data_IF_594442209001
#
_entry.id   IF_594442209001
#
_cell.length_a   1.000
_cell.length_b   1.000
_cell.length_c   1.000
_cell.angle_alpha   90.00
_cell.angle_beta   90.00
_cell.angle_gamma   90.00
#
_symmetry.space_group_name_H-M   'P 1'
#
loop_
_entity.id
_entity.type
_entity.pdbx_description
1 polymer ?
#
# COMPACT_ATOMS: atom_id res chain seq x y z
N UNK A 1 -28.86 7.56 -75.86
CA UNK A 1 -28.76 6.25 -77.14
C UNK A 1 -27.68 5.69 -75.98
N UNK A 2 -27.56 3.97 -76.04
CA UNK A 2 -25.76 2.98 -76.11
C UNK A 2 -25.66 2.69 -77.12
N UNK A 3 -24.41 2.33 -76.94
CA UNK A 3 -23.86 0.77 -76.61
C UNK A 3 -23.05 0.65 -75.89
N UNK A 4 -22.77 -0.65 -75.40
CA UNK A 4 -22.09 -2.23 -75.98
C UNK A 4 -21.00 -1.93 -76.90
N UNK A 5 -19.87 -2.67 -76.11
CA UNK A 5 -19.79 -3.74 -75.39
C UNK A 5 -17.94 -3.11 -75.05
N UNK A 6 -17.24 -4.19 -74.34
CA UNK A 6 -17.07 -5.66 -74.12
C UNK A 6 -16.23 -5.88 -72.79
N UNK A 7 -15.85 -7.44 -73.05
CA UNK A 7 -15.00 -8.27 -71.88
C UNK A 7 -13.41 -8.27 -72.29
N UNK A 8 -12.35 -8.16 -71.65
CA UNK A 8 -11.56 -9.35 -71.58
C UNK A 8 -11.42 -9.86 -70.14
N UNK A 9 -10.47 -11.17 -70.11
CA UNK A 9 -10.68 -11.24 -68.61
C UNK A 9 -8.57 -11.53 -68.70
N UNK A 10 -7.80 -12.15 -67.38
CA UNK A 10 -6.80 -13.22 -67.42
C UNK A 10 -7.21 -13.63 -65.61
N UNK A 11 -6.65 -14.51 -65.58
CA UNK A 11 -7.07 -16.24 -64.99
C UNK A 11 -6.15 -15.43 -63.35
N UNK A 12 -6.83 -16.19 -62.37
CA UNK A 12 -6.52 -16.13 -61.32
C UNK A 12 -5.34 -16.60 -60.61
N UNK A 13 -4.73 -15.85 -58.88
CA UNK A 13 -3.47 -16.17 -58.61
C UNK A 13 -4.08 -16.80 -56.58
N UNK A 14 -2.91 -18.04 -56.76
CA UNK A 14 -3.75 -18.79 -55.72
C UNK A 14 -4.48 -18.60 -54.28
N UNK A 15 -4.77 -18.90 -53.81
CA UNK A 15 -5.14 -18.61 -52.50
C UNK A 15 -3.92 -19.02 -51.30
N UNK A 16 -3.37 -18.11 -50.63
CA UNK A 16 -2.57 -18.77 -49.64
C UNK A 16 -3.38 -18.87 -48.64
N UNK A 17 -2.81 -19.97 -47.67
CA UNK A 17 -4.05 -20.25 -46.46
C UNK A 17 -3.40 -19.53 -45.55
N UNK A 18 -4.80 -18.96 -44.96
CA UNK A 18 -5.09 -18.69 -43.96
C UNK A 18 -4.38 -19.85 -42.58
N UNK A 19 -3.25 -19.15 -41.45
CA UNK A 19 -3.44 -19.80 -40.75
C UNK A 19 -4.11 -19.24 -39.33
N UNK A 20 -4.45 -20.12 -38.56
CA UNK A 20 -5.64 -19.88 -37.15
C UNK A 20 -5.13 -18.74 -36.07
N UNK A 21 -5.03 -17.42 -36.66
CA UNK A 21 -4.60 -16.45 -35.40
C UNK A 21 -5.46 -16.09 -34.00
N UNK A 22 -6.24 -17.39 -33.74
CA UNK A 22 -6.95 -17.64 -32.90
C UNK A 22 -6.09 -16.82 -31.28
N UNK A 23 -5.49 -16.85 -30.96
CA UNK A 23 -4.18 -16.30 -30.11
C UNK A 23 -4.24 -14.62 -29.88
N UNK A 24 -4.41 -13.83 -31.24
CA UNK A 24 -4.08 -12.51 -31.09
C UNK A 24 -6.03 -12.11 -30.91
N UNK A 25 -7.14 -13.24 -31.27
CA UNK A 25 -7.85 -12.93 -30.97
C UNK A 25 -8.53 -13.12 -29.57
N UNK A 26 -7.67 -13.78 -28.86
CA UNK A 26 -8.37 -13.52 -27.48
C UNK A 26 -7.62 -12.30 -26.79
N UNK A 27 -6.36 -12.51 -26.86
CA UNK A 27 -5.88 -11.05 -26.05
C UNK A 27 -6.31 -9.84 -26.50
N UNK A 28 -7.17 -9.33 -28.08
CA UNK A 28 -8.16 -8.56 -27.83
C UNK A 28 -9.18 -8.19 -27.27
N UNK A 29 -9.99 -9.79 -26.66
CA UNK A 29 -11.18 -9.66 -26.49
C UNK A 29 -11.57 -9.27 -24.81
N UNK A 30 -10.19 -9.60 -24.04
CA UNK A 30 -9.40 -9.07 -23.04
C UNK A 30 -8.89 -7.87 -22.58
N UNK A 31 -9.11 -7.11 -24.27
CA UNK A 31 -8.87 -5.64 -23.96
C UNK A 31 -9.50 -4.48 -23.93
N UNK A 32 -11.09 -4.97 -25.04
CA UNK A 32 -12.49 -4.19 -25.25
C UNK A 32 -13.36 -4.06 -24.00
N UNK A 33 -13.13 -5.20 -22.70
CA UNK A 33 -13.48 -4.44 -21.63
C UNK A 33 -12.46 -3.30 -20.54
N UNK A 34 -12.86 -2.38 -21.50
CA UNK A 34 -12.13 -0.91 -20.70
C UNK A 34 -13.23 -0.94 -19.74
N UNK A 35 -12.00 -1.15 -18.56
CA UNK A 35 -12.75 -0.88 -16.88
C UNK A 35 -13.30 0.15 -16.96
N UNK A 36 -14.62 0.42 -16.50
CA UNK A 36 -15.42 1.33 -16.01
C UNK A 36 -14.85 2.38 -15.32
N UNK A 37 -14.92 3.79 -16.03
CA UNK A 37 -14.40 4.68 -15.07
C UNK A 37 -14.70 4.99 -13.66
N UNK A 38 -14.26 4.89 -12.37
CA UNK A 38 -14.17 4.36 -11.04
C UNK A 38 -15.50 4.96 -10.26
N UNK A 39 -16.09 6.37 -10.94
CA UNK A 39 -16.89 6.95 -10.87
C UNK A 39 -18.26 6.40 -10.84
N UNK A 40 -18.03 5.67 -12.33
CA UNK A 40 -18.91 4.91 -12.99
C UNK A 40 -19.77 3.47 -12.18
N UNK A 41 -18.48 2.81 -11.99
CA UNK A 41 -18.42 1.88 -10.98
C UNK A 41 -19.40 2.16 -9.66
N UNK A 42 -18.83 3.16 -8.78
CA UNK A 42 -19.32 3.94 -7.46
C UNK A 42 -20.70 3.94 -7.99
N UNK A 43 -21.79 4.43 -8.72
CA UNK A 43 -22.74 5.02 -9.59
C UNK A 43 -23.73 3.78 -9.37
N UNK A 44 -23.13 2.87 -10.33
CA UNK A 44 -23.79 1.41 -10.25
C UNK A 44 -23.65 1.18 -8.65
N UNK A 45 -22.51 1.33 -8.12
CA UNK A 45 -22.99 0.61 -6.27
C UNK A 45 -24.03 1.28 -6.01
N UNK A 46 -24.16 2.49 -6.14
CA UNK A 46 -25.33 3.49 -5.50
C UNK A 46 -26.73 3.26 -5.88
N UNK A 47 -26.77 2.83 -7.52
CA UNK A 47 -27.87 2.03 -7.82
C UNK A 47 -28.25 1.00 -7.34
N UNK A 48 -27.68 0.14 -7.32
CA UNK A 48 -27.93 -1.27 -6.95
C UNK A 48 -28.21 -1.31 -5.30
N UNK A 49 -29.76 -2.45 -5.89
CA UNK A 49 -29.91 -3.04 -3.92
C UNK A 49 -29.30 -3.02 -2.87
N UNK A 50 -30.04 -2.79 -1.73
CA UNK A 50 -29.63 -3.04 -0.15
C UNK A 50 -28.76 -1.70 0.05
N UNK A 51 -28.34 -2.15 1.66
CA UNK A 51 -27.01 -0.96 1.52
C UNK A 51 -25.53 -1.51 1.64
N UNK A 52 -24.64 -0.58 1.25
CA UNK A 52 -22.96 -1.36 0.94
C UNK A 52 -22.36 -0.45 1.88
N UNK A 53 -21.31 -1.67 2.50
CA UNK A 53 -20.86 -1.09 3.51
C UNK A 53 -19.45 -0.67 2.73
N UNK A 54 -18.17 0.07 3.38
CA UNK A 54 -17.15 0.60 2.80
C UNK A 54 -16.54 1.42 4.12
N UNK A 55 -15.24 0.07 4.64
CA UNK A 55 -14.33 0.98 5.46
C UNK A 55 -13.16 1.89 5.28
N UNK A 56 -12.83 2.74 5.79
CA UNK A 56 -11.82 3.74 5.06
C UNK A 56 -10.78 3.15 5.50
N UNK A 57 -9.59 2.85 3.92
CA UNK A 57 -8.29 3.12 3.99
C UNK A 57 -7.81 4.69 4.64
N UNK A 58 -6.24 4.03 4.85
CA UNK A 58 -5.52 5.63 4.82
C UNK A 58 -4.32 5.50 4.01
N UNK A 59 -3.62 4.02 3.84
CA UNK A 59 -2.98 3.99 2.46
C UNK A 59 -2.73 2.63 1.77
N UNK A 60 -1.81 2.64 0.54
CA UNK A 60 -1.84 1.68 -0.28
C UNK A 60 -1.94 0.44 0.11
N UNK A 61 -1.56 -0.44 1.28
CA UNK A 61 -1.88 -1.92 1.54
C UNK A 61 -3.03 -1.34 2.42
N UNK A 62 -3.62 -0.67 3.48
CA UNK A 62 -4.83 -0.72 4.05
C UNK A 62 -5.79 -0.73 3.05
N UNK A 63 -5.48 -0.07 1.73
CA UNK A 63 -6.65 -0.13 0.38
C UNK A 63 -6.92 -1.51 -0.11
N UNK A 64 -5.72 -2.07 -0.55
CA UNK A 64 -5.53 -3.60 -0.35
C UNK A 64 -6.03 -4.44 -0.01
N UNK A 65 -6.50 -4.71 1.19
CA UNK A 65 -7.07 -4.91 2.08
C UNK A 65 -8.32 -5.01 2.35
N UNK A 66 -8.65 -4.05 1.80
CA UNK A 66 -9.77 -3.38 2.23
C UNK A 66 -10.30 -4.31 0.79
N UNK A 67 -9.78 -4.03 -0.24
CA UNK A 67 -10.24 -5.16 -1.39
C UNK A 67 -10.21 -6.40 -1.60
N UNK A 68 -9.26 -6.76 -0.85
CA UNK A 68 -8.76 -8.30 -0.41
C UNK A 68 -9.77 -9.03 0.39
N UNK A 69 -10.68 -8.32 1.03
CA UNK A 69 -11.46 -8.75 2.08
C UNK A 69 -12.96 -8.71 0.93
N UNK A 70 -12.91 -8.24 -0.31
CA UNK A 70 -14.55 -8.48 -1.10
C UNK A 70 -15.04 -7.11 -0.99
N UNK A 71 -14.88 -6.42 0.20
CA UNK A 71 -15.41 -4.54 -0.13
C UNK A 71 -15.63 -3.84 -1.97
N UNK A 72 -16.69 -3.88 -1.75
CA UNK A 72 -17.53 -3.20 -3.02
C UNK A 72 -16.79 -1.64 -3.39
N UNK A 73 -16.47 -1.07 -2.55
CA UNK A 73 -15.45 0.43 -2.39
C UNK A 73 -14.79 0.65 -1.05
N UNK A 74 -14.40 1.98 -1.13
CA UNK A 74 -13.35 2.20 -0.19
C UNK A 74 -12.90 3.47 0.48
N UNK A 75 -13.31 4.32 1.39
CA UNK A 75 -13.30 5.74 1.82
C UNK A 75 -11.62 6.01 1.84
N UNK A 76 -10.82 7.02 1.63
CA UNK A 76 -9.78 7.51 2.19
C UNK A 76 -9.91 8.64 2.99
N UNK A 77 -9.81 8.25 4.54
CA UNK A 77 -9.95 9.18 5.47
C UNK A 77 -9.10 10.39 5.94
N UNK A 78 -9.21 11.41 5.98
CA UNK A 78 -8.38 12.87 6.23
C UNK A 78 -7.75 12.33 7.68
N UNK A 79 -8.74 11.94 8.72
CA UNK A 79 -7.91 11.84 9.86
C UNK A 79 -6.80 10.29 10.06
N UNK A 80 -7.04 9.58 9.08
CA UNK A 80 -7.00 8.48 8.82
C UNK A 80 -5.06 9.02 8.20
N UNK A 81 -5.40 9.45 7.31
CA UNK A 81 -3.88 10.03 6.33
C UNK A 81 -3.22 10.77 7.40
N UNK A 82 -3.95 11.93 8.05
CA UNK A 82 -3.33 12.58 8.66
C UNK A 82 -1.93 11.59 10.11
N UNK A 83 -2.92 11.35 10.51
CA UNK A 83 -2.30 10.39 11.90
C UNK A 83 -1.44 9.00 11.08
N UNK A 84 -1.40 8.79 9.72
CA UNK A 84 -0.37 7.76 9.08
C UNK A 84 0.64 8.63 8.25
N UNK A 85 0.77 9.41 8.13
CA UNK A 85 1.10 9.91 7.22
C UNK A 85 2.61 11.20 7.53
N UNK A 86 1.94 11.94 8.96
CA UNK A 86 2.60 13.12 9.74
C UNK A 86 2.45 12.34 10.62
N UNK A 87 1.64 11.87 11.59
CA UNK A 87 1.54 11.72 13.02
C UNK A 87 0.70 12.96 13.85
N UNK A 88 -0.04 13.49 13.02
CA UNK A 88 -0.21 14.47 13.67
C UNK A 88 -1.94 14.60 13.73
N UNK A 89 -2.27 15.47 14.64
CA UNK A 89 -4.27 15.25 14.53
C UNK A 89 -4.87 15.50 13.74
N UNK A 90 -5.78 15.56 13.03
CA UNK A 90 -7.21 15.61 11.87
C UNK A 90 -7.69 17.20 12.41
N UNK A 91 -6.95 18.78 12.17
CA UNK A 91 -6.91 19.72 12.71
C UNK A 91 -7.11 20.51 11.35
N UNK A 92 -6.93 20.08 10.16
CA UNK A 92 -6.63 21.19 8.61
C UNK A 92 -5.02 21.12 8.92
N UNK A 93 -4.39 20.40 9.33
CA UNK A 93 -2.78 20.55 9.18
C UNK A 93 -2.10 19.79 7.84
N UNK A 94 -3.08 19.20 7.07
CA UNK A 94 -2.15 18.03 6.24
C UNK A 94 -2.99 19.15 5.21
N UNK A 95 -1.87 19.20 3.93
CA UNK A 95 -2.29 19.93 2.80
C UNK A 95 -3.15 19.30 1.41
N UNK A 96 -3.92 20.21 0.66
CA UNK A 96 -4.26 19.70 -0.73
C UNK A 96 -3.05 18.53 -1.17
N UNK A 97 -2.03 19.16 -1.00
CA UNK A 97 -1.03 18.28 -1.77
C UNK A 97 -0.65 16.48 -1.18
N UNK A 98 -0.61 16.36 -0.42
CA UNK A 98 -0.27 15.70 0.73
C UNK A 98 -1.25 14.54 0.09
N UNK A 99 -2.64 14.71 0.69
CA UNK A 99 -3.87 14.29 0.70
C UNK A 99 -4.20 14.09 -1.33
N UNK A 100 -3.86 14.29 -2.23
CA UNK A 100 -3.97 14.16 -3.69
C UNK A 100 -2.82 13.14 -3.80
N UNK A 101 -1.75 13.15 -2.78
CA UNK A 101 -0.64 12.34 -3.25
C UNK A 101 -0.80 11.03 -2.60
N UNK A 102 -1.19 11.00 -1.51
CA UNK A 102 -1.77 10.03 -0.94
C UNK A 102 -2.38 9.59 -1.30
N UNK A 103 -3.82 9.80 -2.08
CA UNK A 103 -4.99 9.54 -2.82
C UNK A 103 -4.33 8.58 -4.69
N UNK A 104 -3.47 9.30 -4.57
CA UNK A 104 -3.06 8.61 -6.42
C UNK A 104 -1.85 7.32 -5.81
N UNK A 105 -1.39 7.16 -4.63
CA UNK A 105 -1.23 5.78 -4.11
C UNK A 105 -2.07 4.35 -3.97
N UNK A 106 -3.27 5.39 -3.65
CA UNK A 106 -4.11 4.82 -2.93
C UNK A 106 -5.14 4.14 -4.18
N UNK A 107 -5.34 4.80 -4.92
CA UNK A 107 -6.52 4.31 -6.70
C UNK A 107 -5.88 3.28 -7.01
N UNK A 108 -4.12 3.77 -7.75
CA UNK A 108 -3.23 2.87 -8.46
C UNK A 108 -3.46 1.39 -7.75
N UNK A 109 -3.23 1.58 -5.96
CA UNK A 109 -3.24 0.23 -5.67
C UNK A 109 -4.08 -0.85 -5.77
N UNK A 110 -5.58 -0.68 -6.05
CA UNK A 110 -7.20 -0.89 -5.72
C UNK A 110 -7.65 -1.19 -7.04
N UNK A 111 -8.46 -1.69 -7.43
CA UNK A 111 -9.20 -1.58 -8.72
C UNK A 111 -10.69 -0.97 -8.11
N UNK A 112 -11.45 -1.05 -7.14
CA UNK A 112 -12.58 -1.14 -6.55
C UNK A 112 -12.95 0.30 -6.31
N UNK A 113 -14.01 1.23 -6.34
CA UNK A 113 -13.85 2.60 -6.50
C UNK A 113 -13.08 3.55 -5.18
N UNK A 114 -12.66 4.05 -5.04
CA UNK A 114 -12.53 4.95 -3.84
C UNK A 114 -12.70 6.53 -3.55
N UNK A 115 -13.52 7.02 -2.78
CA UNK A 115 -14.00 7.79 -2.79
C UNK A 115 -13.50 8.79 -1.31
N UNK A 116 -12.64 10.09 -1.77
CA UNK A 116 -11.27 10.79 -0.79
C UNK A 116 -12.10 11.63 -0.52
N UNK A 117 -11.62 11.79 0.99
CA UNK A 117 -12.19 12.88 1.81
C UNK A 117 -11.31 13.97 1.58
N UNK A 118 -12.22 15.24 1.20
CA UNK A 118 -11.62 15.63 0.53
C UNK A 118 -11.80 17.31 1.59
N UNK A 119 -11.91 17.21 2.63
CA UNK A 119 -11.87 18.51 3.87
C UNK A 119 -13.25 19.63 3.20
N UNK A 120 -12.74 20.68 3.93
CA UNK A 120 -13.25 22.05 3.22
C UNK A 120 -13.25 22.36 1.72
N UNK A 121 -12.27 21.74 1.03
CA UNK A 121 -11.45 21.98 -0.22
C UNK A 121 -10.49 22.96 -0.47
N UNK A 122 -10.20 22.77 1.03
CA UNK A 122 -8.70 23.60 1.13
C UNK A 122 -8.54 25.07 0.41
N UNK A 123 -9.91 26.10 0.80
CA UNK A 123 -9.83 27.28 0.32
C UNK A 123 -11.18 27.87 0.22
N UNK A 124 -11.18 28.55 -0.96
CA UNK A 124 -12.61 29.15 -1.75
C UNK A 124 -12.86 28.03 -2.60
N UNK A 125 -14.37 28.71 -3.02
CA UNK A 125 -15.12 28.05 -4.20
C UNK A 125 -13.96 27.70 -5.38
N UNK A 126 -12.73 28.37 -5.69
CA UNK A 126 -11.91 28.04 -7.00
C UNK A 126 -10.33 26.99 -6.32
N UNK A 127 -10.37 27.10 -5.19
CA UNK A 127 -9.74 25.76 -4.68
C UNK A 127 -10.46 24.61 -4.45
N UNK A 128 -12.33 24.76 -4.02
CA UNK A 128 -12.74 23.15 -4.39
C UNK A 128 -12.73 23.24 -6.14
N UNK A 129 -12.70 23.52 -7.14
CA UNK A 129 -12.44 23.41 -8.38
C UNK A 129 -11.21 22.72 -8.37
N UNK A 130 -10.55 23.36 -7.96
CA UNK A 130 -8.75 23.20 -7.75
C UNK A 130 -8.77 21.52 -7.24
N UNK A 131 -9.53 21.19 -5.92
CA UNK A 131 -9.26 20.06 -5.53
C UNK A 131 -10.27 19.10 -5.87
N UNK A 132 -11.25 19.07 -6.59
CA UNK A 132 -12.41 18.12 -7.57
C UNK A 132 -11.57 17.65 -8.90
N UNK A 133 -10.77 18.48 -9.61
CA UNK A 133 -10.03 18.39 -10.76
C UNK A 133 -8.87 17.40 -10.36
N UNK A 134 -8.62 17.56 -8.90
CA UNK A 134 -7.00 17.18 -8.48
C UNK A 134 -7.28 15.51 -8.27
N UNK A 135 -8.29 15.16 -7.41
CA UNK A 135 -8.95 13.68 -6.88
C UNK A 135 -9.23 12.94 -8.53
N UNK A 136 -10.09 13.61 -9.89
CA UNK A 136 -10.21 13.20 -10.72
C UNK A 136 -8.88 12.25 -11.65
N UNK A 137 -8.29 13.60 -11.49
CA UNK A 137 -6.41 13.00 -11.80
C UNK A 137 -5.54 12.23 -10.95
N UNK A 138 -6.52 11.82 -9.81
CA UNK A 138 -5.79 10.45 -8.83
C UNK A 138 -6.74 9.25 -9.15
N UNK A 139 -7.68 9.39 -10.11
CA UNK A 139 -8.56 7.93 -10.02
C UNK A 139 -9.36 8.01 -8.80
N UNK A 140 -10.02 8.98 -8.31
CA UNK A 140 -11.00 8.47 -7.18
C UNK A 140 -12.59 8.33 -8.11
N UNK A 141 -13.00 8.04 -7.55
CA UNK A 141 -14.79 7.95 -8.21
C UNK A 141 -15.28 8.93 -7.19
N UNK A 142 -15.18 9.25 -6.10
CA UNK A 142 -15.82 10.26 -5.16
C UNK A 142 -15.27 11.31 -4.57
N UNK A 143 -15.22 12.36 -4.17
CA UNK A 143 -14.84 12.89 -3.25
C UNK A 143 -16.01 13.78 -2.25
N UNK A 144 -15.61 13.84 -0.87
CA UNK A 144 -16.44 14.37 0.48
C UNK A 144 -15.92 15.15 0.46
N UNK A 145 -16.88 16.24 1.07
CA UNK A 145 -16.50 18.02 0.87
C UNK A 145 -17.51 18.43 2.15
N UNK A 146 -16.85 19.64 2.90
CA UNK A 146 -17.88 19.61 4.18
C UNK A 146 -18.00 21.25 4.52
N UNK A 147 -18.74 21.48 5.17
CA UNK A 147 -19.06 23.19 5.26
C UNK A 147 -18.57 23.44 6.66
N UNK A 148 -17.32 22.95 7.00
CA UNK A 148 -16.52 23.48 8.08
C UNK A 148 -15.70 24.39 7.68
N UNK A 149 -15.37 25.84 8.82
CA UNK A 149 -14.72 26.77 8.58
C UNK A 149 -13.15 26.39 8.69
N UNK A 150 -12.83 25.13 9.65
CA UNK A 150 -11.33 24.77 9.63
C UNK A 150 -11.82 23.50 10.08
N UNK A 151 -10.53 22.43 10.27
CA UNK A 151 -11.13 21.17 10.78
C UNK A 151 -11.28 20.63 11.85
N UNK A 152 -11.21 18.92 12.28
CA UNK A 152 -11.94 19.12 13.56
C UNK A 152 -11.31 19.23 14.85
N UNK A 153 -11.84 20.27 15.13
CA UNK A 153 -11.22 21.35 16.46
C UNK A 153 -12.29 21.31 17.89
N UNK A 154 -11.99 21.82 18.86
CA UNK A 154 -13.14 22.34 19.74
C UNK A 154 -13.36 23.36 19.64
N UNK A 155 -14.92 23.12 19.12
CA UNK A 155 -15.90 24.53 18.61
C UNK A 155 -15.91 24.12 17.41
N UNK A 156 -16.39 23.02 16.76
CA UNK A 156 -16.60 23.41 15.25
C UNK A 156 -17.42 24.64 14.74
N UNK A 157 -16.75 24.89 13.98
CA UNK A 157 -17.81 26.12 13.58
C UNK A 157 -18.25 26.12 11.89
N UNK A 158 -19.08 26.12 11.63
CA UNK A 158 -19.37 25.98 9.80
C UNK A 158 -19.75 26.83 9.28
N UNK A 159 -19.28 27.22 7.76
CA UNK A 159 -19.39 28.55 6.64
C UNK A 159 -20.91 29.30 6.44
N UNK A 160 -20.96 30.18 5.96
CA UNK A 160 -22.13 30.86 5.93
C UNK A 160 -22.76 29.40 4.65
N UNK A 161 -24.31 29.93 4.74
CA UNK A 161 -25.13 28.74 3.88
C UNK A 161 -25.03 29.22 2.62
N UNK A 162 -24.64 30.38 2.07
CA UNK A 162 -23.81 31.06 0.90
C UNK A 162 -22.53 30.45 0.56
N UNK A 163 -21.54 30.43 1.22
CA UNK A 163 -20.45 29.70 0.74
C UNK A 163 -20.85 28.05 1.22
N UNK A 164 -21.27 27.69 1.76
CA UNK A 164 -21.36 26.33 1.74
C UNK A 164 -22.02 25.92 0.57
N UNK A 165 -23.04 26.21 -0.22
CA UNK A 165 -23.58 26.13 -1.24
C UNK A 165 -22.87 26.75 -2.10
N UNK A 166 -22.07 27.79 -2.36
CA UNK A 166 -20.96 28.06 -3.16
C UNK A 166 -19.97 26.76 -3.60
N UNK A 167 -19.30 26.13 -2.48
CA UNK A 167 -18.66 24.64 -2.06
C UNK A 167 -19.11 23.88 -3.31
N UNK A 168 -20.36 23.54 -3.43
CA UNK A 168 -21.05 22.49 -3.41
C UNK A 168 -21.06 22.57 -5.46
N UNK A 169 -21.55 23.68 -5.42
CA UNK A 169 -21.36 23.88 -7.24
C UNK A 169 -20.77 24.35 -7.82
N UNK A 170 -19.61 24.84 -6.92
CA UNK A 170 -17.97 24.68 -7.43
C UNK A 170 -17.87 23.14 -7.65
N UNK A 171 -18.01 22.24 -7.21
CA UNK A 171 -17.60 20.65 -7.71
C UNK A 171 -18.26 20.38 -8.58
N UNK A 172 -19.63 20.25 -8.43
CA UNK A 172 -20.23 20.29 -9.50
C UNK A 172 -20.13 20.64 -10.92
N UNK A 173 -19.34 22.61 -11.18
CA UNK A 173 -18.69 22.75 -11.92
C UNK A 173 -18.03 22.29 -12.93
N UNK A 174 -16.70 21.82 -11.43
CA UNK A 174 -15.36 21.20 -11.49
C UNK A 174 -15.54 20.03 -12.25
N UNK A 175 -16.84 19.25 -11.72
CA UNK A 175 -17.00 17.41 -12.71
C UNK A 175 -17.33 17.59 -13.97
N UNK A 176 -18.03 18.51 -13.99
CA UNK A 176 -18.93 18.69 -15.77
C UNK A 176 -17.96 19.42 -16.50
N UNK A 177 -17.10 20.50 -16.15
CA UNK A 177 -15.83 20.95 -16.80
C UNK A 177 -14.62 19.55 -16.95
N UNK A 178 -14.52 19.04 -16.26
CA UNK A 178 -13.69 17.48 -16.36
C UNK A 178 -14.14 16.86 -17.83
N UNK A 179 -15.59 16.80 -17.95
CA UNK A 179 -16.07 15.78 -18.93
C UNK A 179 -16.19 14.14 -18.11
N UNK A 180 -16.05 13.96 -16.69
CA UNK A 180 -15.52 13.18 -15.91
C UNK A 180 -17.20 13.46 -14.61
N UNK A 181 -17.53 11.68 -14.64
CA UNK A 181 -18.54 11.58 -13.77
C UNK A 181 -18.55 11.64 -12.03
N UNK A 182 -17.54 12.19 -11.91
CA UNK A 182 -17.06 11.79 -10.26
C UNK A 182 -18.57 12.51 -9.59
N UNK A 183 -18.54 11.26 -8.04
CA UNK A 183 -19.58 11.43 -7.57
C UNK A 183 -19.42 12.57 -5.92
N UNK A 184 -19.77 12.96 -6.10
CA UNK A 184 -20.09 14.35 -4.89
C UNK A 184 -20.71 13.97 -3.87
N UNK A 185 -20.03 13.45 -2.55
CA UNK A 185 -21.00 13.30 -1.21
C UNK A 185 -20.47 14.78 -0.10
N UNK A 186 -21.67 15.51 -0.44
CA UNK A 186 -21.64 16.55 0.33
C UNK A 186 -22.11 16.66 2.03
N UNK A 187 -20.90 17.11 2.85
CA UNK A 187 -20.72 16.82 4.29
C UNK A 187 -21.82 18.02 5.23
N UNK A 188 -22.56 17.73 5.62
CA UNK A 188 -22.68 19.17 7.00
C UNK A 188 -22.02 18.87 8.48
N UNK A 189 -21.62 19.75 9.18
CA UNK A 189 -20.99 19.80 10.37
C UNK A 189 -21.99 20.44 11.14
N UNK A 190 -22.66 21.24 10.53
CA UNK A 190 -23.50 22.14 10.96
C UNK A 190 -24.68 21.55 12.39
N UNK A 191 -24.95 20.20 12.73
CA UNK A 191 -25.69 19.15 13.68
C UNK A 191 -24.63 19.84 14.81
N UNK A 192 -23.57 19.76 15.01
CA UNK A 192 -22.80 19.97 16.04
C UNK A 192 -22.14 21.82 16.42
N UNK A 193 -22.36 22.48 15.02
CA UNK A 193 -22.31 23.90 14.60
C UNK A 193 -23.11 24.85 15.23
N UNK A 194 -24.71 24.43 14.92
CA UNK A 194 -25.52 25.06 15.14
C UNK A 194 -26.73 24.34 15.36
N UNK A 195 -27.12 23.70 14.57
CA UNK A 195 -28.85 22.50 15.21
C UNK A 195 -29.30 21.71 13.97
N UNK A 196 -30.44 20.66 14.68
CA UNK A 196 -30.45 19.61 13.78
C UNK A 196 -30.92 20.15 12.54
N UNK A 197 -31.67 20.91 12.69
CA UNK A 197 -32.59 22.32 11.88
C UNK A 197 -31.53 22.85 10.68
N UNK A 198 -30.58 23.16 11.04
CA UNK A 198 -29.68 23.81 10.37
C UNK A 198 -29.63 22.99 9.21
N UNK A 199 -28.59 21.44 9.96
CA UNK A 199 -27.89 20.35 9.31
C UNK A 199 -29.36 19.59 8.10
N UNK A 200 -30.70 20.10 8.29
CA UNK A 200 -31.40 19.33 7.51
C UNK A 200 -31.44 20.23 6.26
N UNK A 201 -31.63 21.50 7.02
CA UNK A 201 -32.09 22.50 5.73
C UNK A 201 -30.69 22.65 4.74
N UNK A 202 -29.36 22.11 5.29
CA UNK A 202 -28.20 22.46 4.46
C UNK A 202 -27.91 21.02 3.44
N UNK A 203 -28.67 20.07 3.94
CA UNK A 203 -28.42 18.76 3.07
C UNK A 203 -29.84 18.60 2.37
N UNK A 204 -30.83 19.49 2.33
CA UNK A 204 -31.72 20.08 1.06
C UNK A 204 -31.04 20.92 0.24
N UNK A 205 -30.17 22.02 0.62
CA UNK A 205 -29.55 22.71 -0.06
C UNK A 205 -28.57 22.37 -0.84
N UNK A 206 -27.57 21.51 -0.36
CA UNK A 206 -26.46 20.58 -1.19
C UNK A 206 -27.59 19.72 -2.44
N UNK A 207 -28.54 18.85 -2.29
CA UNK A 207 -29.12 18.46 -2.95
C UNK A 207 -29.39 19.46 -4.34
N UNK A 208 -30.01 20.45 -4.37
CA UNK A 208 -30.49 21.43 -4.59
C UNK A 208 -29.35 21.98 -5.55
N UNK A 209 -27.96 21.87 -4.93
CA UNK A 209 -26.60 22.31 -5.73
C UNK A 209 -26.12 21.29 -6.52
N UNK A 210 -26.57 20.12 -6.35
CA UNK A 210 -26.19 18.78 -7.72
C UNK A 210 -25.45 17.67 -6.48
N UNK A 211 -25.32 18.09 -5.57
CA UNK A 211 -24.73 16.48 -4.74
C UNK A 211 -25.05 15.52 -4.43
N UNK A 212 -24.96 14.22 -4.96
CA UNK A 212 -24.77 13.06 -5.68
C UNK A 212 -25.48 11.93 -4.07
N UNK A 213 -24.68 12.25 -2.85
CA UNK A 213 -24.54 12.27 -1.46
C UNK A 213 -25.11 12.99 -0.76
N UNK A 214 -25.85 13.13 -0.03
CA UNK A 214 -25.68 13.11 1.55
C UNK A 214 -25.41 13.38 2.95
N UNK A 215 -24.36 14.00 3.80
CA UNK A 215 -24.29 13.33 5.07
C UNK A 215 -23.90 14.53 5.69
N UNK A 216 -24.58 13.95 7.08
CA UNK A 216 -24.42 14.75 8.27
C UNK A 216 -23.91 14.13 9.35
N UNK A 217 -22.63 15.01 9.63
CA UNK A 217 -21.92 14.01 11.10
C UNK A 217 -22.59 14.18 12.32
N UNK A 218 -22.32 13.22 13.41
CA UNK A 218 -22.67 13.49 14.75
C UNK A 218 -24.48 13.58 14.51
N UNK A 219 -25.18 12.92 13.78
CA UNK A 219 -26.60 12.86 14.54
C UNK A 219 -26.81 12.01 15.58
N UNK A 220 -27.52 12.36 16.98
CA UNK A 220 -27.33 11.66 18.11
C UNK A 220 -28.53 10.86 18.32
N UNK A 221 -29.34 10.69 17.43
CA UNK A 221 -30.16 9.40 17.85
C UNK A 221 -30.86 8.68 16.28
N UNK A 222 -30.96 7.30 16.14
CA UNK A 222 -32.13 6.91 15.43
C UNK A 222 -33.45 7.89 15.16
N UNK A 223 -33.63 8.79 15.89
CA UNK A 223 -34.87 9.66 14.97
C UNK A 223 -34.53 10.79 14.21
N UNK A 224 -33.01 11.41 14.85
CA UNK A 224 -32.51 12.11 13.45
C UNK A 224 -32.33 11.82 12.37
N UNK A 225 -31.69 10.65 12.60
CA UNK A 225 -31.33 9.62 11.48
C UNK A 225 -32.38 9.54 10.55
N UNK A 226 -33.33 9.20 11.08
CA UNK A 226 -34.79 8.70 10.18
C UNK A 226 -35.27 10.14 9.51
N UNK A 227 -35.25 11.00 10.60
CA UNK A 227 -35.35 12.73 9.71
C UNK A 227 -35.02 13.14 8.82
N UNK A 228 -33.36 12.48 8.36
CA UNK A 228 -32.41 13.55 7.48
C UNK A 228 -32.49 12.08 6.47
N UNK A 229 -33.06 10.61 7.02
CA UNK A 229 -33.23 9.64 5.22
C UNK A 229 -34.28 10.22 4.63
N UNK A 230 -35.76 10.92 5.95
CA UNK A 230 -36.70 11.28 4.96
C UNK A 230 -36.96 12.71 3.68
N UNK A 231 -35.93 13.28 4.79
CA UNK A 231 -35.98 14.66 4.34
C UNK A 231 -35.42 15.25 2.57
N UNK A 232 -34.64 14.67 1.82
CA UNK A 232 -34.73 14.49 0.59
C UNK A 232 -34.59 12.63 -0.32
N UNK A 233 -35.53 11.92 0.02
CA UNK A 233 -35.70 10.35 -0.35
C UNK A 233 -34.48 10.24 -1.82
N UNK A 234 -34.99 10.84 -2.49
CA UNK A 234 -34.00 10.41 -3.86
C UNK A 234 -32.80 10.15 -3.61
N UNK A 235 -32.26 11.03 -3.08
CA UNK A 235 -30.66 11.36 -2.97
C UNK A 235 -30.29 10.40 -1.83
N UNK A 236 -29.02 9.16 -2.20
CA UNK A 236 -28.44 8.38 -1.26
C UNK A 236 -27.35 9.26 -0.02
N UNK A 237 -28.04 8.49 0.89
CA UNK A 237 -27.04 8.43 2.36
C UNK A 237 -26.18 7.90 2.65
N UNK A 238 -24.98 8.89 3.60
CA UNK A 238 -23.89 7.94 4.05
C UNK A 238 -23.95 7.95 5.77
N UNK A 239 -23.98 7.16 6.26
CA UNK A 239 -23.41 7.41 7.49
C UNK A 239 -22.23 6.81 7.98
N UNK A 240 -21.95 7.42 9.16
CA UNK A 240 -20.85 7.37 9.71
C UNK A 240 -20.72 6.59 10.95
N UNK A 241 -20.04 5.13 11.04
CA UNK A 241 -19.89 4.50 12.22
C UNK A 241 -18.35 4.86 12.80
N UNK A 242 -18.79 6.22 13.31
CA UNK A 242 -17.57 6.38 13.99
C UNK A 242 -16.97 5.51 15.36
N UNK A 243 -16.06 4.88 15.56
CA UNK A 243 -16.30 4.00 16.75
C UNK A 243 -15.34 4.43 17.94
N UNK A 244 -15.55 3.94 19.04
CA UNK A 244 -14.44 4.81 20.37
C UNK A 244 -14.62 5.73 20.67
N UNK A 245 -15.85 6.99 20.11
CA UNK A 245 -15.77 8.16 20.85
C UNK A 245 -17.12 8.65 19.73
N UNK A 246 -17.37 8.35 18.70
CA UNK A 246 -18.48 9.47 17.63
C UNK A 246 -19.89 9.46 18.53
N UNK A 247 -20.13 10.68 18.22
CA UNK A 247 -21.83 11.33 18.88
C UNK A 247 -23.05 10.62 18.13
N UNK A 248 -22.81 9.88 17.14
CA UNK A 248 -23.67 8.92 16.24
C UNK A 248 -23.92 7.12 16.90
N UNK A 249 -25.05 6.87 17.26
CA UNK A 249 -25.43 5.73 17.70
C UNK A 249 -24.57 4.85 16.70
N UNK A 250 -23.88 3.86 17.62
CA UNK A 250 -23.06 2.28 16.48
C UNK A 250 -24.63 1.74 16.17
N UNK A 251 -24.51 1.02 15.16
CA UNK A 251 -25.48 -0.22 15.13
C UNK A 251 -25.32 -0.75 13.81
N UNK A 252 -26.27 -1.64 14.01
CA UNK A 252 -25.93 -2.74 12.67
C UNK A 252 -26.46 -2.48 11.50
N UNK A 253 -25.86 -3.03 10.36
CA UNK A 253 -26.01 -2.58 9.20
C UNK A 253 -27.12 -3.00 8.63
N UNK A 254 -28.32 -3.73 9.06
CA UNK A 254 -29.75 -3.71 8.81
C UNK A 254 -30.60 -2.95 9.92
N UNK A 255 -30.54 -2.20 10.92
CA UNK A 255 -30.92 -0.93 11.18
C UNK A 255 -30.33 0.39 10.69
N UNK A 256 -29.38 0.24 10.01
CA UNK A 256 -29.15 1.74 9.27
C UNK A 256 -29.70 1.72 7.43
N UNK A 257 -29.85 0.32 7.22
CA UNK A 257 -30.69 0.00 6.05
C UNK A 257 -31.99 0.41 6.23
N UNK A 258 -32.82 -0.18 7.19
CA UNK A 258 -34.39 0.16 8.06
C UNK A 258 -34.49 1.20 7.99
N UNK A 259 -33.42 2.43 8.15
CA UNK A 259 -34.16 3.67 8.59
C UNK A 259 -33.75 4.57 7.10
N UNK A 260 -33.15 3.87 5.94
CA UNK A 260 -32.92 4.18 4.74
C UNK A 260 -31.47 5.30 4.32
N UNK A 261 -30.72 4.52 4.63
CA UNK A 261 -28.99 5.50 3.93
C UNK A 261 -28.51 3.95 2.83
N UNK A 262 -27.95 4.59 2.24
CA UNK A 262 -27.34 3.43 1.28
C UNK A 262 -25.54 3.17 1.36
N UNK A 263 -24.96 4.34 1.78
CA UNK A 263 -23.76 3.86 1.75
C UNK A 263 -23.57 3.82 3.45
N UNK A 264 -22.32 2.79 3.63
CA UNK A 264 -21.89 2.93 5.42
C UNK A 264 -20.38 3.39 5.34
N UNK A 265 -19.43 4.76 6.53
CA UNK A 265 -18.22 4.80 6.50
C UNK A 265 -17.80 3.76 7.75
N UNK A 266 -17.05 3.23 7.97
CA UNK A 266 -16.13 2.76 9.17
C UNK A 266 -14.63 3.29 9.53
N UNK A 267 -14.50 4.57 9.24
CA UNK A 267 -13.53 5.71 9.62
C UNK A 267 -12.43 4.75 10.29
N UNK A 268 -11.98 4.25 11.45
CA UNK A 268 -11.64 4.15 12.35
C UNK A 268 -11.11 2.80 12.70
N UNK A 269 -12.15 1.99 12.66
CA UNK A 269 -11.52 0.38 12.70
C UNK A 269 -10.33 -0.14 12.42
N UNK A 270 -9.58 0.20 10.87
CA UNK A 270 -8.58 -0.55 10.44
C UNK A 270 -7.37 0.54 11.16
N UNK A 271 -7.50 1.63 11.14
CA UNK A 271 -6.36 2.36 11.85
C UNK A 271 -6.30 2.38 13.54
N UNK A 272 -7.52 1.95 14.27
CA UNK A 272 -6.90 1.42 15.80
C UNK A 272 -6.50 -0.07 15.76
N UNK A 273 -7.47 -0.58 14.92
CA UNK A 273 -6.83 -2.45 15.00
C UNK A 273 -5.31 -2.16 14.89
N UNK A 274 -4.66 -1.56 13.86
CA UNK A 274 -3.15 -1.17 13.55
C UNK A 274 -2.55 -0.72 14.90
N UNK A 275 -3.15 0.28 15.01
CA UNK A 275 -2.21 1.06 16.04
C UNK A 275 -2.08 -0.05 17.46
N UNK A 276 -3.41 -0.90 17.77
CA UNK A 276 -3.22 -1.31 18.80
C UNK A 276 -2.47 -2.85 18.68
N UNK A 277 -2.38 -3.46 16.92
CA UNK A 277 -1.38 -4.35 16.96
C UNK A 277 -0.10 -4.21 16.83
N UNK A 278 0.49 -3.03 16.45
CA UNK A 278 1.88 -2.11 16.63
C UNK A 278 2.00 -2.17 18.03
N UNK A 279 1.33 -1.61 19.06
CA UNK A 279 1.39 -1.33 20.55
C UNK A 279 1.78 -2.93 20.78
N UNK A 280 0.80 -4.09 20.84
CA UNK A 280 1.10 -5.21 21.16
C UNK A 280 2.50 -5.89 20.58
N UNK A 281 2.90 -5.54 19.85
CA UNK A 281 4.24 -6.37 19.09
C UNK A 281 5.09 -5.32 19.79
N UNK A 282 5.34 -3.97 19.97
CA UNK A 282 6.37 -3.36 20.51
C UNK A 282 6.45 -3.53 22.04
N UNK A 283 5.67 -3.98 22.36
CA UNK A 283 5.44 -4.76 24.05
C UNK A 283 6.11 -5.81 24.26
N UNK A 284 6.03 -6.94 23.23
CA UNK A 284 6.41 -8.43 23.16
C UNK A 284 7.99 -7.76 22.67
N UNK A 285 8.64 -7.42 21.83
CA UNK A 285 9.95 -6.95 21.48
C UNK A 285 10.53 -6.59 22.31
N UNK A 286 10.08 -5.49 22.94
CA UNK A 286 10.87 -4.44 24.44
C UNK A 286 10.62 -5.96 25.51
N UNK A 287 10.26 -6.88 25.55
CA UNK A 287 10.41 -7.85 26.43
C UNK A 287 11.21 -9.28 26.14
N UNK A 288 12.22 -9.24 25.23
CA UNK A 288 12.97 -10.01 24.27
C UNK A 288 11.61 -10.77 23.62
N UNK A 289 10.73 -10.88 23.32
CA UNK A 289 9.95 -11.68 22.74
C UNK A 289 9.57 -11.76 21.30
N UNK A 290 9.16 -12.33 20.44
CA UNK A 290 8.23 -12.28 18.99
C UNK A 290 6.53 -11.90 19.37
N UNK A 291 6.06 -10.99 18.48
CA UNK A 291 4.10 -11.26 18.63
C UNK A 291 3.92 -12.10 18.28
N UNK A 292 2.88 -12.65 18.83
CA UNK A 292 2.40 -14.07 18.57
C UNK A 292 1.25 -13.65 17.34
N UNK A 293 0.91 -12.79 16.65
CA UNK A 293 0.11 -12.38 15.85
C UNK A 293 0.71 -11.82 14.68
N UNK A 294 2.09 -12.21 13.87
CA UNK A 294 2.33 -11.48 12.40
C UNK A 294 2.01 -12.99 11.94
N UNK A 295 1.58 -12.12 10.25
CA UNK A 295 1.66 -13.15 9.39
C UNK A 295 3.29 -13.79 8.81
N UNK A 296 2.81 -14.90 8.63
CA UNK A 296 4.29 -15.42 7.62
C UNK A 296 4.68 -14.62 6.65
N UNK A 297 5.89 -14.65 6.39
CA UNK A 297 6.97 -13.57 5.61
C UNK A 297 5.70 -14.53 3.82
N UNK A 298 5.47 -15.16 3.52
CA UNK A 298 4.78 -15.75 2.21
C UNK A 298 3.59 -15.50 2.30
N UNK A 299 2.68 -14.99 3.45
CA UNK A 299 1.54 -14.39 3.20
C UNK A 299 1.67 -12.42 3.29
N UNK A 300 2.61 -12.23 3.48
CA UNK A 300 3.11 -10.71 3.38
C UNK A 300 3.88 -10.36 1.79
N UNK A 301 3.86 -11.30 1.36
CA UNK A 301 4.72 -11.34 0.12
C UNK A 301 3.21 -11.27 -1.09
N UNK A 302 2.13 -12.10 -0.57
CA UNK A 302 1.11 -12.09 -1.18
C UNK A 302 0.10 -11.01 -1.46
N UNK A 303 -0.15 -10.47 -0.12
CA UNK A 303 -0.47 -9.38 0.38
C UNK A 303 -0.29 -8.14 -0.60
N UNK A 304 1.29 -8.07 -0.74
CA UNK A 304 2.40 -6.85 -1.28
C UNK A 304 2.32 -7.30 -3.00
N UNK A 305 1.96 -8.72 -3.33
CA UNK A 305 1.77 -8.64 -4.17
C UNK A 305 2.88 -9.54 -5.46
N UNK A 306 3.44 -10.07 -4.75
CA UNK A 306 5.12 -10.94 -4.85
C UNK A 306 4.73 -12.25 -6.29
N UNK A 307 3.28 -12.52 -5.86
CA UNK A 307 2.73 -13.97 -6.90
C UNK A 307 2.05 -13.45 -8.37
N UNK A 308 1.98 -12.29 -8.08
CA UNK A 308 1.61 -11.36 -9.35
C UNK A 308 2.57 -10.88 -9.82
N UNK A 309 3.41 -9.96 -9.50
CA UNK A 309 4.74 -9.63 -10.30
C UNK A 309 5.46 -10.89 -10.96
N UNK A 310 5.77 -11.84 -10.25
CA UNK A 310 6.38 -13.10 -10.47
C UNK A 310 5.70 -13.90 -11.94
N UNK A 311 4.28 -13.66 -11.97
CA UNK A 311 3.63 -13.80 -13.59
C UNK A 311 3.37 -13.20 -14.33
N UNK A 312 3.98 -11.94 -14.03
CA UNK A 312 4.35 -10.89 -14.84
C UNK A 312 5.31 -10.71 -15.69
N UNK A 313 6.80 -10.75 -14.80
CA UNK A 313 7.83 -11.03 -15.23
C UNK A 313 8.04 -12.44 -15.98
N UNK A 314 7.63 -13.30 -15.59
CA UNK A 314 7.72 -14.62 -16.69
C UNK A 314 7.37 -14.43 -18.09
N UNK A 315 6.18 -13.92 -18.33
CA UNK A 315 6.08 -13.34 -19.49
C UNK A 315 7.05 -12.55 -20.73
N UNK A 316 8.16 -11.74 -19.84
CA UNK A 316 8.52 -11.00 -20.39
C UNK A 316 10.18 -11.84 -20.94
N UNK A 317 10.81 -12.92 -19.87
CA UNK A 317 12.00 -13.40 -20.44
C UNK A 317 11.92 -14.47 -20.43
N UNK A 318 10.52 -15.24 -20.42
CA UNK A 318 10.26 -16.78 -20.78
C UNK A 318 11.09 -17.82 -20.10
N UNK A 319 10.31 -19.24 -19.72
CA UNK A 319 10.69 -20.12 -19.44
C UNK A 319 12.05 -20.47 -20.63
N UNK A 320 13.70 -20.49 -20.30
CA UNK A 320 14.49 -20.59 -20.45
C UNK A 320 14.73 -22.24 -20.78
N UNK A 321 14.09 -22.91 -21.32
CA UNK A 321 14.36 -24.46 -21.72
C UNK A 321 15.60 -24.79 -22.94
N UNK A 322 16.75 -25.33 -21.63
CA UNK A 322 17.80 -25.01 -21.82
C UNK A 322 17.83 -26.99 -22.58
N UNK A 323 17.43 -26.82 -23.75
CA UNK A 323 17.57 -28.19 -24.45
C UNK A 323 18.54 -28.16 -25.54
N UNK A 324 19.86 -28.29 -24.50
CA UNK A 324 21.08 -28.98 -25.44
C UNK A 324 21.03 -30.10 -25.97
N UNK A 325 20.48 -30.60 -26.74
CA UNK A 325 20.72 -31.90 -28.19
C UNK A 325 22.10 -31.61 -28.89
N UNK A 326 22.92 -32.18 -28.69
CA UNK A 326 24.61 -31.87 -29.89
C UNK A 326 24.81 -33.09 -30.22
N UNK A 327 23.97 -33.62 -31.24
CA UNK A 327 25.51 -35.33 -31.58
C UNK A 327 26.23 -34.85 -32.46
N UNK A 328 27.32 -35.70 -32.36
CA UNK A 328 28.85 -35.91 -32.64
C UNK A 328 29.30 -37.27 -32.20
N UNK A 329 29.67 -37.96 -32.93
CA UNK A 329 30.70 -39.37 -32.74
C UNK A 329 32.07 -39.21 -33.70
N UNK A 330 32.54 -40.47 -32.40
CA UNK A 330 33.39 -41.28 -32.57
C UNK A 330 35.07 -40.54 -32.38
N UNK A 331 36.12 -41.14 -31.59
CA UNK A 331 37.41 -41.84 -31.48
C UNK A 331 38.33 -40.56 -31.24
N UNK A 332 39.40 -40.39 -30.64
CA UNK A 332 40.19 -41.89 -30.43
C UNK A 332 40.65 -41.77 -29.03
N UNK A 333 41.59 -43.12 -28.53
CA UNK A 333 42.39 -43.42 -27.45
C UNK A 333 42.83 -42.92 -26.46
N UNK A 334 43.02 -43.94 -25.18
CA UNK A 334 44.00 -43.88 -24.40
C UNK A 334 43.09 -42.67 -23.05
N UNK A 335 43.72 -43.50 -22.31
CA UNK A 335 43.13 -42.57 -20.90
C UNK A 335 44.10 -42.21 -19.75
N UNK A 336 44.07 -41.33 -18.93
CA UNK A 336 44.99 -40.50 -17.87
C UNK A 336 43.55 -40.00 -16.99
N UNK A 337 43.16 -40.18 -15.60
CA UNK A 337 42.08 -39.56 -14.68
C UNK A 337 42.49 -38.78 -13.80
N UNK A 338 42.46 -37.41 -13.88
CA UNK A 338 42.97 -36.23 -13.42
C UNK A 338 41.63 -35.10 -13.24
N UNK A 339 41.16 -35.16 -11.74
CA UNK A 339 40.29 -34.35 -11.53
C UNK A 339 40.67 -33.37 -10.39
N UNK A 340 40.80 -31.55 -11.43
CA UNK A 340 40.78 -30.56 -11.13
C UNK A 340 39.54 -30.10 -11.76
N UNK A 341 39.00 -28.65 -11.29
CA UNK A 341 39.10 -28.35 -10.23
C UNK A 341 38.04 -27.23 -10.32
N UNK A 342 37.06 -27.72 -8.85
CA UNK A 342 35.48 -26.71 -9.44
C UNK A 342 34.57 -26.33 -8.12
N UNK A 343 35.48 -25.35 -7.98
CA UNK A 343 35.56 -24.23 -6.93
C UNK A 343 34.89 -22.64 -7.29
N UNK A 344 33.82 -22.69 -7.48
CA UNK A 344 33.38 -21.21 -7.57
C UNK A 344 31.60 -21.49 -7.08
N UNK A 345 31.95 -21.58 -5.31
CA UNK A 345 31.01 -21.18 -4.09
C UNK A 345 30.73 -19.61 -4.65
N UNK A 346 29.31 -18.99 -4.79
CA UNK A 346 29.41 -17.61 -5.00
C UNK A 346 28.67 -17.25 -3.76
N UNK A 347 29.86 -16.27 -3.12
CA UNK A 347 29.43 -15.30 -1.87
C UNK A 347 28.86 -14.31 -2.54
N UNK A 348 27.05 -14.52 -1.73
CA UNK A 348 26.63 -13.30 -2.13
C UNK A 348 26.99 -12.00 -1.54
N UNK A 349 27.21 -10.95 -1.90
CA UNK A 349 27.46 -9.31 -0.91
C UNK A 349 26.23 -8.69 -0.83
N UNK A 350 26.05 -8.23 0.25
CA UNK A 350 24.93 -7.58 0.59
C UNK A 350 25.71 -5.82 0.72
N UNK A 351 25.25 -5.28 -0.19
CA UNK A 351 26.25 -3.80 -0.64
C UNK A 351 25.34 -2.73 0.79
N UNK A 352 25.79 -2.16 1.74
CA UNK A 352 25.67 -1.15 2.74
C UNK A 352 26.23 0.02 2.21
N UNK A 353 25.56 1.48 2.51
CA UNK A 353 26.07 2.31 2.11
C UNK A 353 27.17 3.10 3.14
N UNK A 354 27.97 3.97 2.86
CA UNK A 354 29.13 4.81 3.73
C UNK A 354 28.42 5.35 4.31
N UNK A 355 28.70 5.88 5.28
CA UNK A 355 28.16 6.53 6.39
C UNK A 355 29.31 7.83 6.55
N UNK A 356 29.30 8.74 6.61
CA UNK A 356 30.02 9.97 6.65
C UNK A 356 30.36 10.17 7.97
N UNK A 357 31.25 10.46 8.72
CA UNK A 357 31.72 10.76 9.78
C UNK A 357 31.90 12.37 10.34
N UNK A 358 31.85 13.04 11.46
CA UNK A 358 31.41 15.07 10.98
C UNK A 358 32.83 14.93 12.13
N UNK A 359 33.44 15.82 12.05
CA UNK A 359 34.59 16.15 12.99
C UNK A 359 34.23 16.80 14.36
N UNK A 360 34.74 16.23 15.45
CA UNK A 360 34.36 16.88 16.78
C UNK A 360 35.41 16.80 17.74
N UNK A 361 36.41 17.56 17.91
CA UNK A 361 37.61 16.96 18.59
C UNK A 361 37.41 17.19 20.28
N UNK A 362 36.80 15.99 20.65
CA UNK A 362 37.15 15.27 22.24
C UNK A 362 37.97 13.95 22.87
N UNK A 363 38.36 14.22 24.09
CA UNK A 363 39.02 13.16 24.27
C UNK A 363 37.75 11.71 24.68
N UNK A 364 36.90 12.38 25.01
CA UNK A 364 35.48 11.50 25.56
C UNK A 364 35.27 10.73 23.84
N UNK A 365 35.19 11.17 22.70
CA UNK A 365 35.08 10.92 21.22
C UNK A 365 36.25 9.72 21.01
N UNK A 366 37.05 9.90 21.18
CA UNK A 366 38.65 9.16 20.55
C UNK A 366 38.78 7.93 21.67
N UNK A 367 37.52 7.69 22.90
CA UNK A 367 37.94 6.27 23.15
C UNK A 367 36.22 5.62 22.99
N UNK A 368 35.07 6.34 22.27
CA UNK A 368 33.76 5.66 22.35
C UNK A 368 33.84 5.32 20.88
N UNK A 369 34.77 6.24 19.56
CA UNK A 369 35.16 6.21 18.29
C UNK A 369 36.10 4.53 17.88
N UNK A 370 36.62 4.60 19.16
CA UNK A 370 37.59 3.10 18.75
C UNK A 370 36.39 1.81 19.09
N UNK A 371 35.70 1.83 20.05
CA UNK A 371 34.30 1.49 20.24
C UNK A 371 33.32 0.78 19.00
N UNK A 372 33.02 2.22 18.33
CA UNK A 372 31.79 2.40 17.36
C UNK A 372 32.12 1.56 16.03
N UNK A 373 33.59 1.82 15.95
CA UNK A 373 34.85 1.46 14.76
C UNK A 373 35.02 0.33 14.46
N UNK A 374 34.87 -0.70 15.76
CA UNK A 374 35.14 -1.88 15.23
C UNK A 374 33.65 -3.09 15.30
N UNK A 375 32.69 -2.91 15.88
CA UNK A 375 31.11 -3.43 15.70
C UNK A 375 30.80 -2.84 14.29
N UNK A 376 31.43 -2.16 13.71
CA UNK A 376 30.77 -1.15 11.99
C UNK A 376 31.13 -2.74 11.12
N UNK A 377 32.32 -3.09 11.67
CA UNK A 377 33.26 -4.10 10.49
C UNK A 377 33.03 -4.92 9.98
N UNK A 378 33.47 -5.56 8.78
CA UNK A 378 32.81 -6.80 8.25
C UNK A 378 34.02 -7.66 8.83
N UNK A 379 33.48 -9.29 9.38
CA UNK A 379 34.08 -10.00 9.48
C UNK A 379 33.58 -11.50 8.99
N UNK A 380 34.32 -12.29 8.71
CA UNK A 380 33.89 -13.67 7.40
C UNK A 380 34.02 -14.64 8.64
N UNK A 381 32.78 -15.14 8.88
CA UNK A 381 32.46 -16.34 9.43
C UNK A 381 32.84 -17.57 8.29
N UNK A 382 33.58 -18.94 8.74
CA UNK A 382 33.50 -20.08 7.80
C UNK A 382 33.43 -21.06 9.22
N UNK A 383 32.54 -22.39 8.74
CA UNK A 383 32.63 -23.55 9.32
C UNK A 383 32.43 -24.75 8.32
N UNK A 384 33.94 -25.79 9.09
CA UNK A 384 33.96 -26.94 8.27
C UNK A 384 33.70 -28.07 8.89
N UNK A 385 32.93 -28.61 8.34
CA UNK A 385 32.29 -30.11 9.33
C UNK A 385 33.31 -30.66 9.34
N UNK A 386 33.94 -32.16 10.84
CA UNK A 386 34.13 -33.07 10.76
C UNK A 386 35.04 -33.89 9.27
N UNK A 387 34.18 -33.80 8.03
CA UNK A 387 34.13 -34.65 7.25
C UNK A 387 35.32 -33.41 6.12
N UNK A 388 35.64 -32.38 6.66
CA UNK A 388 36.36 -31.31 5.50
C UNK A 388 35.91 -30.68 4.77
N UNK A 389 34.44 -30.86 5.00
CA UNK A 389 33.18 -29.91 4.02
C UNK A 389 32.68 -28.83 4.40
N UNK A 390 33.13 -27.61 3.80
CA UNK A 390 32.55 -26.27 4.23
C UNK A 390 31.00 -26.23 4.10
N UNK A 391 30.31 -26.25 5.72
CA UNK A 391 29.17 -26.18 5.57
C UNK A 391 28.28 -24.46 6.08
N UNK A 392 29.48 -24.03 5.53
CA UNK A 392 29.32 -21.85 5.84
C UNK A 392 30.67 -21.61 5.51
N UNK A 393 30.27 -20.11 4.76
CA UNK A 393 31.62 -19.42 4.32
C UNK A 393 30.58 -18.00 4.06
N UNK A 394 30.50 -17.05 5.16
CA UNK A 394 29.82 -16.06 4.50
C UNK A 394 30.24 -14.60 5.56
N UNK A 395 30.22 -13.46 4.81
CA UNK A 395 30.67 -12.34 5.63
C UNK A 395 29.45 -11.53 6.27
N UNK A 396 29.62 -10.91 7.42
CA UNK A 396 28.94 -10.35 8.25
C UNK A 396 29.34 -9.13 8.79
N UNK A 397 28.28 -8.00 9.32
CA UNK A 397 29.23 -7.08 10.46
C UNK A 397 29.27 -7.81 11.24
N UNK A 398 30.27 -7.23 12.77
CA UNK A 398 31.02 -7.44 13.84
C UNK A 398 29.78 -7.84 14.57
N UNK A 399 28.46 -6.42 14.81
CA UNK A 399 27.84 -6.28 15.17
C UNK A 399 26.53 -7.73 15.62
N UNK A 400 26.50 -8.60 14.13
CA UNK A 400 25.88 -9.27 14.32
C UNK A 400 26.43 -11.09 14.87
N UNK A 401 27.12 -11.42 15.91
CA UNK A 401 28.24 -12.54 15.83
C UNK A 401 27.24 -12.84 17.19
N UNK A 402 26.69 -11.59 18.23
CA UNK A 402 25.72 -12.16 19.63
C UNK A 402 24.57 -13.14 18.62
N UNK A 403 24.25 -13.03 17.73
CA UNK A 403 22.93 -13.30 17.06
C UNK A 403 23.81 -15.11 16.80
N UNK A 404 24.60 -15.30 16.22
CA UNK A 404 25.31 -16.52 16.04
C UNK A 404 25.37 -17.14 16.92
N UNK A 405 25.71 -16.91 18.09
CA UNK A 405 25.64 -17.76 19.40
C UNK A 405 24.40 -18.60 19.33
N UNK A 406 23.37 -17.46 19.09
CA UNK A 406 22.38 -18.75 19.67
C UNK A 406 21.97 -19.29 18.34
N UNK A 407 22.59 -19.60 17.24
CA UNK A 407 22.42 -20.22 15.96
C UNK A 407 23.27 -21.63 15.79
N UNK A 408 24.56 -21.36 16.52
CA UNK A 408 25.67 -22.20 16.28
C UNK A 408 25.68 -22.55 17.49
N UNK A 409 25.41 -23.74 17.86
CA UNK A 409 25.99 -24.16 19.59
C UNK A 409 27.05 -24.48 19.91
N UNK A 410 28.22 -24.47 18.65
CA UNK A 410 29.26 -24.65 19.34
C UNK A 410 30.64 -23.64 19.50
N UNK A 411 29.89 -22.28 19.02
CA UNK A 411 30.14 -20.94 19.61
C UNK A 411 29.26 -20.14 20.88
N UNK A 412 28.13 -20.93 21.74
CA UNK A 412 27.29 -20.62 23.11
C UNK A 412 28.36 -20.43 24.08
N UNK A 413 28.31 -19.05 24.36
CA UNK A 413 29.11 -18.89 25.34
C UNK A 413 30.48 -17.98 25.33
N UNK A 414 30.92 -17.95 24.21
CA UNK A 414 32.14 -17.14 23.63
C UNK A 414 31.67 -15.71 23.87
N UNK A 415 32.97 -15.14 24.43
CA UNK A 415 32.58 -13.83 24.76
C UNK A 415 33.24 -12.86 23.74
N UNK A 416 32.14 -12.61 22.28
CA UNK A 416 32.76 -12.40 21.53
C UNK A 416 33.09 -10.63 20.95
N UNK A 417 32.64 -9.90 22.03
CA UNK A 417 33.17 -8.45 22.99
C UNK A 417 34.90 -8.78 22.99
N UNK A 418 35.00 -9.33 23.78
CA UNK A 418 36.13 -9.70 24.45
C UNK A 418 37.39 -9.96 23.74
N UNK A 419 37.10 -10.53 22.51
CA UNK A 419 37.33 -10.78 21.55
C UNK A 419 37.95 -9.97 20.53
N UNK A 420 36.68 -9.49 19.86
CA UNK A 420 37.31 -8.16 19.01
C UNK A 420 37.88 -6.98 20.14
N UNK A 421 37.13 -6.68 21.01
CA UNK A 421 38.18 -5.60 21.89
C UNK A 421 39.27 -5.71 22.37
N UNK A 422 39.93 -6.37 22.51
CA UNK A 422 41.26 -7.17 22.47
C UNK A 422 42.51 -7.39 21.23
N UNK A 423 41.46 -7.24 19.81
CA UNK A 423 41.93 -7.67 18.73
C UNK A 423 42.60 -5.80 18.20
N UNK A 424 42.96 -4.72 19.42
CA UNK A 424 43.29 -3.14 19.10
C UNK A 424 43.97 -3.44 18.24
N UNK A 425 43.58 -2.72 16.44
CA UNK A 425 43.86 -2.72 14.97
C UNK A 425 44.39 -4.23 14.29
N UNK A 426 43.26 -4.75 14.03
CA UNK A 426 43.66 -5.89 13.54
C UNK A 426 43.55 -5.65 11.62
N UNK A 427 43.95 -6.88 11.29
CA UNK A 427 44.71 -6.81 10.27
C UNK A 427 43.55 -7.87 9.23
N UNK A 428 43.36 -7.23 7.98
CA UNK A 428 42.71 -8.09 7.07
C UNK A 428 42.93 -9.34 6.38
N UNK A 429 42.62 -10.44 7.22
CA UNK A 429 42.56 -12.10 6.89
C UNK A 429 43.35 -12.30 8.29
N UNK A 430 42.80 -11.64 9.45
CA UNK A 430 43.70 -12.21 10.86
C UNK A 430 42.49 -12.92 11.00
N UNK A 431 43.05 -14.39 11.24
CA UNK A 431 42.00 -14.85 12.68
C UNK A 431 41.88 -14.76 14.09
N UNK A 432 40.55 -14.45 14.49
CA UNK A 432 40.13 -13.64 15.64
C UNK A 432 39.59 -15.27 16.55
N UNK A 433 38.94 -16.28 15.54
CA UNK A 433 38.44 -17.20 16.35
C UNK A 433 39.05 -18.94 15.72
N UNK A 434 39.54 -20.26 15.89
CA UNK A 434 39.58 -20.89 15.48
C UNK A 434 39.16 -22.32 16.48
N UNK A 435 38.32 -23.05 16.26
CA UNK A 435 37.56 -23.94 17.76
C UNK A 435 37.17 -24.69 16.85
N UNK A 436 37.15 -26.33 17.63
CA UNK A 436 36.27 -27.51 17.21
C UNK A 436 35.12 -27.51 17.93
N UNK A 437 34.08 -27.72 17.60
CA UNK A 437 32.49 -27.91 18.68
C UNK A 437 32.39 -29.35 18.99
N UNK A 438 31.74 -29.74 19.94
CA UNK A 438 31.49 -30.99 20.49
C UNK A 438 30.58 -32.36 19.08
N UNK A 439 30.69 -31.36 17.85
CA UNK A 439 30.10 -31.91 16.74
C UNK A 439 31.71 -32.48 15.84
N UNK A 440 32.39 -32.33 15.65
CA UNK A 440 33.95 -32.06 15.23
C UNK A 440 33.61 -31.29 13.89
N UNK A 441 32.75 -29.60 14.07
CA UNK A 441 32.59 -29.09 13.35
C UNK A 441 33.68 -28.07 13.38
N UNK A 442 35.20 -27.80 12.81
CA UNK A 442 35.57 -26.81 12.88
C UNK A 442 35.03 -25.09 12.62
N UNK A 443 34.94 -24.27 13.55
CA UNK A 443 34.83 -22.88 13.21
C UNK A 443 35.78 -21.69 13.07
N UNK A 444 36.01 -20.78 12.46
CA UNK A 444 36.95 -19.98 11.90
C UNK A 444 36.09 -18.69 11.89
N UNK A 445 36.44 -17.31 12.62
CA UNK A 445 36.54 -16.11 12.29
C UNK A 445 37.42 -15.54 11.76
N UNK A 446 37.16 -15.05 10.67
CA UNK A 446 38.63 -13.93 10.18
C UNK A 446 38.05 -12.37 10.59
N UNK A 447 39.01 -11.45 10.52
CA UNK A 447 38.38 -10.15 10.39
C UNK A 447 38.71 -10.04 8.95
N UNK A 448 38.28 -8.72 7.96
CA UNK A 448 38.80 -8.59 6.55
C UNK A 448 38.66 -6.85 6.56
#
# INVERSE_FOLDING_TARGET
MQPSRNRASPLPRLAAARRDDQTATAARITSEQGSAAPAKEFRGILASPGLHLGPACHDALSAKLVQNAGFKFTFMSGFGVSASRLACPDTGLISYGEMVDQGRNITAAVSIPVIGDGDAGYGNAMNVKRTVKGYIQAGFAGILLEDQACGHTTGREVVSRQEAIARVKAAVDAREESGEDLVIVARSDARQAVSLEEALWRAEAFADAGADVLFIDALMSKEEMRKFCGRVPAVPKLANMLEGGGKTPLLAPIEIEEIGYKIVAYPLSLLGVSIRAMQDALVALKSGRFPNKVPAFDEVKDVVGFNRYYDEEKRYFGTSKSSRTSETANNSSTKEETPFDDKQSSTVQVITPEVLEEDSDSDWAKKSSNLLGIWSRVLRVKITGSSGIVKLDVRIPAGFLDGLAKTIPGVAGINFKEILDNASSPTSGQQLLDIEDKQGDRIQIFFE
#
